data_IF_984034500159
#
_entry.id   IF_984034500159
#
_cell.length_a   1.000
_cell.length_b   1.000
_cell.length_c   1.000
_cell.angle_alpha   90.00
_cell.angle_beta   90.00
_cell.angle_gamma   90.00
#
_symmetry.space_group_name_H-M   'P 1'
#
loop_
_entity.id
_entity.type
_entity.pdbx_description
1 polymer ?
#
# COMPACT_ATOMS: atom_id res chain seq x y z
N UNK A 1 6.98 2.81 -72.90
CA UNK A 1 8.21 2.90 -71.87
C UNK A 1 7.99 2.96 -70.56
N UNK A 2 7.85 1.11 -69.99
CA UNK A 2 8.27 1.06 -68.31
C UNK A 2 8.59 2.06 -67.63
N UNK A 3 7.91 2.57 -66.76
CA UNK A 3 8.38 3.10 -65.32
C UNK A 3 8.15 2.27 -64.21
N UNK A 4 8.92 1.20 -64.13
CA UNK A 4 9.23 0.58 -62.79
C UNK A 4 9.04 1.40 -61.52
N UNK A 5 8.54 1.61 -60.88
CA UNK A 5 8.81 2.61 -59.26
C UNK A 5 8.53 1.47 -58.68
N UNK A 6 9.54 1.27 -57.79
CA UNK A 6 9.80 0.15 -56.57
C UNK A 6 8.95 0.63 -55.45
N UNK A 7 8.44 -0.51 -54.65
CA UNK A 7 7.48 -0.46 -53.36
C UNK A 7 8.44 0.33 -52.38
N UNK A 8 7.74 0.94 -51.83
CA UNK A 8 8.58 1.47 -50.43
C UNK A 8 8.63 0.22 -49.72
N UNK A 9 9.70 -0.19 -49.16
CA UNK A 9 9.78 -1.42 -47.81
C UNK A 9 9.68 0.16 -46.56
N UNK A 10 7.89 0.14 -46.26
CA UNK A 10 7.83 0.57 -45.07
C UNK A 10 8.18 -0.43 -43.91
N UNK A 11 9.07 -0.25 -43.13
CA UNK A 11 9.70 -0.62 -42.07
C UNK A 11 8.85 0.19 -41.28
N UNK A 12 7.98 -0.04 -40.85
CA UNK A 12 6.78 1.16 -40.07
C UNK A 12 6.60 -0.28 -38.99
N UNK A 13 7.31 0.97 -37.78
CA UNK A 13 7.06 -0.26 -36.44
C UNK A 13 5.78 0.93 -35.86
N UNK A 14 5.04 -0.56 -35.95
CA UNK A 14 3.36 -0.25 -35.49
C UNK A 14 3.65 -0.24 -33.49
N UNK A 15 3.75 1.14 -33.53
CA UNK A 15 3.05 1.16 -31.81
C UNK A 15 1.63 0.96 -31.45
N UNK A 16 1.37 -0.20 -31.07
CA UNK A 16 -0.19 -0.48 -30.42
C UNK A 16 -0.51 -0.34 -29.61
N UNK A 17 -1.45 1.11 -29.04
CA UNK A 17 -1.72 0.81 -27.54
C UNK A 17 -2.12 -0.07 -27.01
N UNK A 18 -1.46 -1.05 -26.39
CA UNK A 18 -2.27 -1.97 -24.99
C UNK A 18 -2.75 -1.47 -24.01
N UNK A 19 -3.63 -1.05 -24.37
CA UNK A 19 -4.66 -0.64 -23.44
C UNK A 19 -5.16 -1.96 -22.44
N UNK A 20 -4.53 -1.78 -21.30
CA UNK A 20 -4.58 -3.04 -20.73
C UNK A 20 -5.95 -3.25 -19.99
N UNK A 21 -6.87 -3.83 -20.60
CA UNK A 21 -8.29 -4.68 -20.40
C UNK A 21 -8.21 -4.62 -18.73
N UNK A 22 -8.58 -3.48 -18.01
CA UNK A 22 -8.97 -3.36 -17.16
C UNK A 22 -10.64 -4.16 -16.81
N UNK A 23 -10.04 -5.50 -16.60
CA UNK A 23 -11.59 -6.25 -15.57
C UNK A 23 -11.94 -5.86 -14.35
N UNK A 24 -13.35 -5.27 -14.71
CA UNK A 24 -13.95 -4.75 -13.46
C UNK A 24 -13.72 -5.45 -11.80
N UNK A 25 -13.79 -4.36 -11.21
CA UNK A 25 -14.19 -4.26 -10.08
C UNK A 25 -14.82 -4.87 -8.85
N UNK A 26 -13.57 -5.92 -8.33
CA UNK A 26 -13.42 -6.63 -7.02
C UNK A 26 -12.11 -6.29 -6.36
N UNK A 27 -10.90 -6.57 -7.01
CA UNK A 27 -9.40 -7.01 -6.42
C UNK A 27 -8.82 -5.42 -6.11
N UNK A 28 -8.85 -5.61 -4.56
CA UNK A 28 -8.13 -4.42 -3.51
C UNK A 28 -6.56 -4.50 -3.94
N UNK A 29 -6.17 -5.62 -4.77
CA UNK A 29 -4.76 -5.18 -5.19
C UNK A 29 -3.88 -5.02 -4.05
N UNK A 30 -4.02 -6.55 -2.77
CA UNK A 30 -3.62 -5.99 -1.49
C UNK A 30 -2.22 -7.06 -1.32
N UNK A 31 -2.87 -8.53 -1.62
CA UNK A 31 -1.52 -9.63 -2.29
C UNK A 31 -1.28 -9.76 -3.26
N UNK A 32 0.19 -9.49 -3.16
CA UNK A 32 0.93 -8.83 -4.64
C UNK A 32 2.34 -9.37 -4.28
N UNK A 33 2.52 -9.98 -5.56
CA UNK A 33 3.54 -11.28 -5.73
C UNK A 33 4.67 -9.94 -6.22
N UNK A 34 5.85 -9.84 -5.73
CA UNK A 34 6.83 -8.77 -6.91
C UNK A 34 8.15 -10.17 -7.14
N UNK A 35 8.11 -10.03 -8.40
CA UNK A 35 9.50 -10.31 -9.01
C UNK A 35 10.93 -9.39 -8.81
N UNK A 36 11.77 -9.88 -8.34
CA UNK A 36 12.77 -8.88 -7.99
C UNK A 36 13.72 -8.39 -9.72
N UNK A 37 13.42 -9.40 -10.29
CA UNK A 37 14.39 -10.09 -11.51
C UNK A 37 13.83 -9.04 -12.90
N UNK A 38 12.64 -9.13 -12.56
CA UNK A 38 11.46 -8.42 -14.15
C UNK A 38 11.57 -7.36 -13.57
N UNK A 39 11.66 -7.01 -12.54
CA UNK A 39 10.86 -5.44 -11.81
C UNK A 39 9.16 -5.48 -12.08
N UNK A 40 8.18 -6.52 -11.87
CA UNK A 40 7.35 -6.73 -12.57
C UNK A 40 6.75 -7.08 -10.95
N UNK A 41 5.22 -6.47 -10.77
CA UNK A 41 4.38 -7.01 -9.68
C UNK A 41 3.36 -7.21 -9.91
N UNK A 42 2.90 -8.30 -9.94
CA UNK A 42 1.61 -9.13 -10.38
C UNK A 42 0.76 -9.27 -8.89
N UNK A 43 -1.08 -8.92 -9.22
CA UNK A 43 -1.97 -9.25 -7.94
C UNK A 43 -1.77 -10.54 -7.93
N UNK A 44 -1.76 -11.44 -6.68
CA UNK A 44 -2.24 -12.32 -6.64
C UNK A 44 -3.67 -13.08 -6.74
N UNK A 45 -4.35 -11.88 -6.66
CA UNK A 45 -6.05 -12.79 -6.41
C UNK A 45 -6.50 -12.35 -8.19
N UNK A 46 -5.97 -11.37 -8.99
CA UNK A 46 -6.15 -11.26 -10.09
C UNK A 46 -5.41 -11.58 -11.19
N UNK A 47 -3.96 -11.86 -10.97
CA UNK A 47 -3.19 -11.66 -11.95
C UNK A 47 -3.29 -10.83 -13.11
N UNK A 48 -3.21 -9.94 -12.66
CA UNK A 48 -3.29 -8.38 -13.33
C UNK A 48 -1.60 -7.85 -12.87
N UNK A 49 -0.77 -7.85 -13.71
CA UNK A 49 0.20 -6.86 -13.91
C UNK A 49 0.06 -5.02 -13.55
N UNK A 50 0.63 -5.22 -12.80
CA UNK A 50 0.80 -3.58 -11.72
C UNK A 50 2.12 -3.12 -12.01
N UNK A 51 1.55 -1.49 -12.02
CA UNK A 51 2.67 -0.74 -12.36
C UNK A 51 3.81 -0.83 -10.85
N UNK A 52 4.84 -1.44 -10.65
CA UNK A 52 5.83 -1.58 -9.36
C UNK A 52 5.35 0.35 -8.69
N UNK A 53 5.92 1.19 -9.69
CA UNK A 53 5.37 2.50 -9.15
C UNK A 53 4.53 2.66 -8.69
N UNK A 54 3.55 2.97 -9.36
CA UNK A 54 2.24 3.23 -8.82
C UNK A 54 1.66 2.60 -7.42
N UNK A 55 2.29 1.37 -6.90
CA UNK A 55 1.85 -0.18 -5.78
C UNK A 55 2.98 1.11 -4.82
N UNK A 56 4.35 1.42 -5.16
CA UNK A 56 5.00 1.55 -3.97
C UNK A 56 4.55 3.53 -3.94
N UNK A 57 3.97 4.33 -4.95
CA UNK A 57 3.15 5.46 -3.71
C UNK A 57 2.08 4.89 -3.07
N UNK A 58 0.97 3.86 -3.50
CA UNK A 58 0.11 3.43 -2.61
C UNK A 58 0.40 2.84 -1.76
N UNK A 59 1.79 1.91 -1.54
CA UNK A 59 2.01 1.82 0.06
C UNK A 59 2.86 2.99 0.83
N UNK A 60 3.33 3.82 0.04
CA UNK A 60 4.02 4.77 1.33
C UNK A 60 2.53 5.66 1.41
N UNK A 61 1.74 5.82 0.98
CA UNK A 61 0.66 6.52 1.47
C UNK A 61 -0.23 5.49 2.39
N UNK A 62 0.00 4.29 2.51
CA UNK A 62 -0.97 3.79 3.81
C UNK A 62 0.01 3.45 5.08
N UNK A 63 1.56 3.73 4.77
CA UNK A 63 2.53 3.39 5.74
C UNK A 63 2.43 4.78 6.43
N UNK A 64 2.25 5.93 6.23
CA UNK A 64 1.79 7.11 6.61
C UNK A 64 1.24 7.68 7.72
N UNK A 65 0.05 6.79 6.95
CA UNK A 65 -1.03 6.32 7.72
C UNK A 65 -1.32 5.86 8.74
N UNK A 66 -0.41 4.50 8.74
CA UNK A 66 -0.46 3.75 9.73
C UNK A 66 0.78 4.12 10.83
N UNK A 67 1.65 5.02 10.36
CA UNK A 67 2.33 5.43 11.32
C UNK A 67 2.10 6.57 12.14
N UNK A 68 1.36 7.88 11.83
CA UNK A 68 0.15 8.53 12.57
C UNK A 68 -1.07 8.04 13.03
N UNK A 69 -1.54 6.96 12.97
CA UNK A 69 -2.43 6.37 13.84
C UNK A 69 -1.64 5.49 14.90
N UNK A 70 -0.09 5.27 15.11
CA UNK A 70 0.69 4.50 15.70
C UNK A 70 1.15 5.10 16.96
N UNK A 71 1.40 6.56 16.38
CA UNK A 71 1.69 7.86 17.27
C UNK A 71 0.44 8.03 18.04
N UNK A 72 -0.70 8.04 17.56
CA UNK A 72 -1.99 8.84 18.04
C UNK A 72 -2.63 7.28 19.45
N UNK A 73 -1.80 6.01 18.81
CA UNK A 73 -2.72 5.20 20.05
C UNK A 73 -1.54 4.69 21.06
N UNK A 74 -0.33 5.21 20.48
CA UNK A 74 0.39 4.99 21.93
C UNK A 74 0.52 6.67 22.94
N UNK A 75 -0.30 7.77 22.16
CA UNK A 75 -0.29 8.82 22.88
C UNK A 75 -1.62 8.65 23.81
N UNK A 76 -2.43 8.06 23.38
CA UNK A 76 -4.39 7.60 24.06
C UNK A 76 -3.52 6.13 25.36
N UNK A 77 -2.52 5.58 24.38
CA UNK A 77 -2.29 4.86 25.86
C UNK A 77 -1.84 5.27 27.10
N UNK A 78 -0.94 6.58 27.11
CA UNK A 78 0.27 7.27 28.11
C UNK A 78 -0.96 7.80 28.76
N UNK A 79 -1.86 8.73 28.06
CA UNK A 79 -2.62 9.05 28.66
C UNK A 79 -3.52 7.99 29.60
N UNK A 80 -4.21 7.23 29.36
CA UNK A 80 -4.69 6.01 30.09
C UNK A 80 -3.72 5.56 31.10
N UNK A 81 -2.55 5.38 30.74
CA UNK A 81 -1.69 4.55 31.87
C UNK A 81 -1.88 5.89 33.13
N UNK A 82 -1.96 7.18 32.80
CA UNK A 82 -1.47 8.42 33.78
C UNK A 82 -3.29 8.10 34.32
N UNK A 83 -3.98 8.09 33.95
CA UNK A 83 -5.28 8.40 34.50
C UNK A 83 -5.92 7.28 35.04
N UNK A 84 -4.96 6.06 34.77
CA UNK A 84 -4.84 4.49 36.00
C UNK A 84 -4.32 4.90 37.18
N UNK A 85 -3.20 5.78 37.36
CA UNK A 85 -2.34 6.02 38.28
C UNK A 85 -2.87 7.08 39.30
N UNK A 86 -3.34 6.82 40.68
CA UNK A 86 -3.65 7.79 41.82
C UNK A 86 -1.95 7.65 42.85
N UNK A 87 -2.07 8.71 43.46
CA UNK A 87 -1.70 8.91 44.49
C UNK A 87 -2.25 8.28 45.45
N UNK A 88 -1.23 7.12 46.23
CA UNK A 88 -1.67 6.76 47.53
C UNK A 88 -1.70 7.65 49.18
N UNK A 89 -3.24 7.65 49.56
CA UNK A 89 -2.88 8.81 50.96
C UNK A 89 -2.27 8.37 52.04
N UNK A 90 -2.26 6.88 51.85
CA UNK A 90 -1.31 6.71 53.28
C UNK A 90 -0.08 6.42 53.12
N UNK A 91 0.49 6.40 51.54
CA UNK A 91 2.10 5.92 51.71
C UNK A 91 2.47 7.11 50.62
N UNK A 92 1.99 8.15 50.32
CA UNK A 92 2.07 9.11 49.11
C UNK A 92 2.81 8.61 47.90
N UNK A 93 2.87 7.20 47.59
CA UNK A 93 3.38 6.70 45.93
C UNK A 93 2.09 7.10 45.04
N UNK A 94 2.72 6.57 43.82
CA UNK A 94 1.90 6.39 43.12
C UNK A 94 1.39 4.75 42.53
N UNK A 95 0.34 4.49 42.90
CA UNK A 95 -0.23 3.27 42.30
C UNK A 95 -1.48 3.45 41.24
N UNK A 96 -1.17 2.17 41.01
CA UNK A 96 -2.33 1.84 39.46
C UNK A 96 -3.77 1.20 40.48
N UNK A 97 -4.82 1.55 39.34
CA UNK A 97 -6.07 1.36 39.69
C UNK A 97 -6.33 -0.27 39.14
N UNK A 98 -6.85 -1.07 40.05
CA UNK A 98 -7.09 -2.46 39.15
C UNK A 98 -8.24 -2.63 39.51
N UNK A 99 -9.07 -1.94 37.94
CA UNK A 99 -11.07 -2.09 37.84
C UNK A 99 -10.93 -4.06 38.29
N UNK A 100 -12.19 -3.84 38.92
CA UNK A 100 -12.57 -5.13 39.41
C UNK A 100 -12.91 -5.79 37.70
N UNK A 101 -12.61 -7.04 37.58
CA UNK A 101 -13.41 -7.64 36.33
C UNK A 101 -14.37 -8.34 36.40
N UNK A 102 -15.54 -7.89 35.36
CA UNK A 102 -16.80 -8.19 35.74
C UNK A 102 -16.53 -9.63 35.19
#
# INVERSE_FOLDING_TARGET
MNIDLTEPTTNVISLTDARVKYRNNYCRHRPLIVSEELNTVECEDCGALLNPVAMLIRLAHEESMWKRNFDQMKELREELKNRQRCKCDHCGNMTNIRPRRK
#
